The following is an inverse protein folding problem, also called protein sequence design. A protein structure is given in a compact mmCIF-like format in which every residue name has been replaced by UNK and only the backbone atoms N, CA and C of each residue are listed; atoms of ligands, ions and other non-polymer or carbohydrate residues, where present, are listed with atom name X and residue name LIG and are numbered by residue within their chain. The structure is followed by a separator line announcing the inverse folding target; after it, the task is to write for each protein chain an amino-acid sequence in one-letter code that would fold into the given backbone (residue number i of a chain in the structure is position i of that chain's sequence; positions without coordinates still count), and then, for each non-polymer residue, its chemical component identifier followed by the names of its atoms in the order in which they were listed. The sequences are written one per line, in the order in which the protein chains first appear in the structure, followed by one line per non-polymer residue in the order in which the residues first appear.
data_IF_668713819119
#
_entry.id   IF_668713819119
#
_cell.length_a   1.000
_cell.length_b   1.000
_cell.length_c   1.000
_cell.angle_alpha   90.00
_cell.angle_beta   90.00
_cell.angle_gamma   90.00
#
_symmetry.space_group_name_H-M   'P 1'
#
loop_
_entity.id
_entity.type
_entity.pdbx_description
1 polymer ?
#
# COMPACT_ATOMS: atom_id res chain seq x y z
N UNK A 1 17.16 -3.98 12.68
CA UNK A 1 16.24 -4.67 11.40
C UNK A 1 15.61 -3.51 10.46
N UNK A 2 16.62 -2.73 10.64
CA UNK A 2 16.42 -1.18 10.11
C UNK A 2 17.45 -1.58 8.72
N UNK A 3 18.02 -2.45 7.44
CA UNK A 3 18.87 -2.65 6.90
C UNK A 3 18.88 -2.63 5.53
N UNK A 4 17.24 -2.92 4.86
CA UNK A 4 16.89 -3.18 3.64
C UNK A 4 16.38 -1.67 2.92
N UNK A 5 17.44 -0.85 2.30
CA UNK A 5 17.32 0.56 1.84
C UNK A 5 16.08 1.12 1.55
N UNK A 6 15.49 2.12 2.54
CA UNK A 6 14.96 3.10 2.22
C UNK A 6 13.09 3.21 2.35
N UNK A 7 12.34 1.93 2.37
CA UNK A 7 10.84 1.90 2.85
C UNK A 7 10.84 2.83 3.73
N UNK A 8 9.55 3.40 3.87
CA UNK A 8 8.39 4.27 5.03
C UNK A 8 7.91 2.69 5.79
N UNK A 9 8.13 2.41 6.72
CA UNK A 9 7.30 1.58 7.76
C UNK A 9 5.77 2.20 7.71
N UNK A 10 5.17 1.10 7.38
CA UNK A 10 3.12 1.61 6.99
C UNK A 10 2.96 1.56 8.80
N UNK A 11 2.59 2.45 9.10
CA UNK A 11 1.94 3.03 10.50
C UNK A 11 0.74 3.40 10.35
N UNK A 12 -0.22 2.99 11.59
CA UNK A 12 -1.49 3.26 11.53
C UNK A 12 -2.23 4.34 11.16
N UNK A 13 -1.42 5.45 11.12
CA UNK A 13 -1.90 6.63 11.02
C UNK A 13 -1.55 6.97 9.65
N UNK A 14 -1.29 5.85 8.62
CA UNK A 14 -1.53 6.06 7.46
C UNK A 14 -2.78 5.62 6.64
N UNK A 15 -2.80 4.31 7.58
CA UNK A 15 -4.36 4.29 7.20
C UNK A 15 -5.49 5.24 7.51
N UNK A 16 -5.62 5.63 9.02
CA UNK A 16 -6.14 6.90 9.40
C UNK A 16 -6.10 8.15 8.36
N UNK A 17 -4.99 8.50 7.93
CA UNK A 17 -5.19 9.68 6.62
C UNK A 17 -5.61 9.17 5.43
N UNK A 18 -5.78 8.08 4.87
CA UNK A 18 -6.53 7.32 3.47
C UNK A 18 -7.96 7.64 4.14
N UNK A 19 -8.71 7.43 5.37
CA UNK A 19 -9.47 7.05 5.70
C UNK A 19 -10.70 8.75 5.87
N UNK A 20 -9.90 9.60 6.40
CA UNK A 20 -9.87 11.04 6.47
C UNK A 20 -10.12 11.54 5.31
N UNK A 21 -9.15 11.40 3.74
CA UNK A 21 -9.51 11.57 2.65
C UNK A 21 -10.53 10.97 1.90
N UNK A 22 -10.89 9.51 2.34
CA UNK A 22 -12.39 9.37 1.43
C UNK A 22 -13.78 9.90 2.06
N UNK A 23 -13.26 10.39 3.71
CA UNK A 23 -14.45 10.97 4.13
C UNK A 23 -14.47 12.82 3.83
N UNK A 24 -13.75 13.13 3.12
CA UNK A 24 -13.80 14.36 2.42
C UNK A 24 -14.09 14.87 1.03
N UNK A 25 -14.63 16.10 1.22
CA UNK A 25 -14.84 16.30 -0.35
C UNK A 25 -14.10 16.31 -1.50
N UNK A 26 -12.63 16.41 -1.02
CA UNK A 26 -12.18 16.15 -2.03
C UNK A 26 -12.17 14.12 -2.67
N UNK A 27 -12.99 13.78 -1.83
CA UNK A 27 -12.94 11.91 -2.41
C UNK A 27 -14.39 12.22 -3.12
N UNK A 28 -15.10 13.29 -3.48
CA UNK A 28 -16.68 13.32 -3.76
C UNK A 28 -16.88 12.00 -4.81
N UNK A 29 -15.96 11.91 -5.70
CA UNK A 29 -16.37 10.72 -6.68
C UNK A 29 -15.62 9.37 -7.11
N UNK A 30 -15.11 9.48 -5.61
CA UNK A 30 -13.98 7.97 -5.33
C UNK A 30 -15.07 7.24 -4.40
N UNK A 31 -15.84 6.20 -5.22
CA UNK A 31 -16.81 5.12 -4.54
C UNK A 31 -16.65 4.20 -5.47
N UNK A 32 -17.44 2.84 -4.30
CA UNK A 32 -17.60 2.01 -4.73
C UNK A 32 -16.22 1.21 -5.51
N UNK A 33 -14.90 1.58 -4.81
CA UNK A 33 -13.52 1.10 -5.02
C UNK A 33 -12.73 0.74 -3.23
N UNK A 34 -12.22 -0.51 -3.54
CA UNK A 34 -11.65 -0.76 -2.53
C UNK A 34 -9.93 -0.10 -2.53
N UNK A 35 -9.72 0.61 -2.28
CA UNK A 35 -8.32 1.54 -1.58
C UNK A 35 -7.57 0.48 -1.21
N UNK A 36 -6.11 0.42 -1.56
CA UNK A 36 -5.56 -0.39 -0.95
C UNK A 36 -4.63 0.40 -0.57
N UNK A 37 -4.10 0.63 0.66
CA UNK A 37 -2.66 1.07 1.14
C UNK A 37 -1.79 0.42 1.53
N UNK A 38 -0.86 -0.13 1.01
CA UNK A 38 -0.25 -1.18 1.45
C UNK A 38 1.45 -0.78 1.07
N UNK A 39 1.93 0.35 0.52
CA UNK A 39 3.14 0.84 0.42
C UNK A 39 3.21 0.28 -0.92
N UNK A 40 2.40 -0.47 -1.99
CA UNK A 40 2.51 -0.40 -3.01
C UNK A 40 3.09 -2.26 -3.22
N UNK A 41 2.75 -3.10 -2.01
CA UNK A 41 3.10 -4.45 -1.82
C UNK A 41 2.18 -5.28 -2.96
N UNK A 42 0.84 -4.85 -3.26
CA UNK A 42 -0.25 -5.62 -4.34
C UNK A 42 0.13 -5.49 -5.31
N UNK A 43 1.01 -4.34 -5.82
CA UNK A 43 1.65 -4.48 -7.28
C UNK A 43 2.70 -4.44 -7.36
N UNK A 44 3.70 -4.91 -6.63
CA UNK A 44 5.14 -4.38 -6.64
C UNK A 44 5.87 -5.97 -7.10
N UNK A 45 6.14 -5.66 -8.13
CA UNK A 45 6.91 -7.13 -9.19
C UNK A 45 8.00 -7.25 -8.17
N UNK A 46 7.97 -8.40 -7.35
CA UNK A 46 9.34 -8.13 -6.06
C UNK A 46 9.85 -9.80 -6.54
N UNK A 47 11.32 -10.16 -6.56
CA UNK A 47 11.87 -10.74 -6.92
C UNK A 47 12.00 -11.99 -8.13
N UNK A 48 12.40 -11.86 -8.89
CA UNK A 48 12.46 -13.03 -10.30
C UNK A 48 12.56 -14.51 -8.70
N UNK A 49 11.77 -15.24 -8.34
CA UNK A 49 12.26 -16.51 -8.22
C UNK A 49 12.07 -17.47 -9.12
N UNK A 50 13.28 -18.31 -9.00
CA UNK A 50 12.95 -19.41 -10.56
C UNK A 50 12.15 -20.16 -9.65
N UNK A 51 11.19 -20.55 -10.72
CA UNK A 51 10.22 -21.96 -10.50
C UNK A 51 11.07 -22.84 -9.60
N UNK A 52 10.91 -23.47 -8.92
CA UNK A 52 10.95 -24.61 -8.19
C UNK A 52 11.15 -25.61 -8.95
N UNK A 53 12.54 -26.37 -8.74
CA UNK A 53 13.05 -27.48 -9.53
C UNK A 53 12.08 -28.30 -9.23
N UNK A 54 11.55 -29.17 -10.64
CA UNK A 54 10.16 -29.94 -10.80
C UNK A 54 11.33 -31.24 -10.42
#
# INVERSE_FOLDING_TARGET
MNEMGGGTVLEVEDIARAAVYLASDEAKYVNGHNLVVDGGCTVWKGANKPAPAQ
#
